data_IF_365529664002
#
_entry.id   IF_365529664002
#
_cell.length_a   1.000
_cell.length_b   1.000
_cell.length_c   1.000
_cell.angle_alpha   90.00
_cell.angle_beta   90.00
_cell.angle_gamma   90.00
#
_symmetry.space_group_name_H-M   'P 1'
#
loop_
_entity.id
_entity.type
_entity.pdbx_description
1 polymer ?
#
# COMPACT_ATOMS: atom_id res chain seq x y z
N UNK A 1 18.80 62.62 14.39
CA UNK A 1 18.62 61.59 15.06
C UNK A 1 16.67 60.78 14.28
N UNK A 2 17.41 60.32 13.30
CA UNK A 2 16.16 59.73 12.81
C UNK A 2 16.19 57.95 13.36
N UNK A 3 14.98 57.68 14.10
CA UNK A 3 14.83 56.54 14.44
C UNK A 3 14.42 55.24 13.83
N UNK A 4 14.95 54.53 13.03
CA UNK A 4 14.74 53.12 12.22
C UNK A 4 13.66 52.36 13.18
N UNK A 5 12.80 52.27 12.65
CA UNK A 5 11.80 51.21 12.97
C UNK A 5 11.87 49.88 12.63
N UNK A 6 12.30 49.59 13.39
CA UNK A 6 12.99 47.71 12.72
C UNK A 6 11.35 46.63 12.95
N UNK A 7 10.86 46.74 12.14
CA UNK A 7 9.09 46.13 12.01
C UNK A 7 9.85 44.53 11.88
N UNK A 8 9.84 43.37 12.77
CA UNK A 8 10.37 41.74 12.87
C UNK A 8 8.58 41.07 11.70
N UNK A 9 8.96 41.13 10.87
CA UNK A 9 7.73 40.24 10.36
C UNK A 9 7.68 39.26 10.81
N UNK A 10 7.03 38.41 11.49
CA UNK A 10 7.18 37.39 12.58
C UNK A 10 5.99 36.25 11.07
N UNK A 11 6.96 35.51 10.42
CA UNK A 11 6.36 34.78 9.26
C UNK A 11 5.66 33.72 10.12
N UNK A 12 4.35 33.75 9.67
CA UNK A 12 3.51 32.68 10.50
C UNK A 12 4.01 31.93 9.33
N UNK A 13 4.30 30.66 9.71
CA UNK A 13 4.37 29.51 8.61
C UNK A 13 3.28 28.45 8.91
N UNK A 14 1.97 29.18 8.09
CA UNK A 14 0.95 28.37 8.08
C UNK A 14 0.71 27.16 7.73
N UNK A 15 0.82 26.27 8.13
CA UNK A 15 1.15 24.79 7.90
C UNK A 15 -0.23 24.28 7.43
N UNK A 16 -0.47 24.94 5.78
CA UNK A 16 -1.43 23.95 5.14
C UNK A 16 -1.69 22.96 5.35
N UNK A 17 -2.87 22.50 5.42
CA UNK A 17 -2.63 20.72 4.56
C UNK A 17 -2.43 20.73 3.28
N UNK A 18 -1.51 19.67 2.83
CA UNK A 18 -0.86 19.67 1.71
C UNK A 18 -1.63 19.14 1.09
N UNK A 19 -1.82 18.92 -0.54
CA UNK A 19 -2.96 18.12 -1.74
C UNK A 19 -1.66 17.12 -1.74
N UNK A 20 -1.71 15.80 -1.50
CA UNK A 20 -0.93 14.89 -2.34
C UNK A 20 -1.35 14.17 -3.17
N UNK A 21 -1.31 14.29 -4.34
CA UNK A 21 -1.73 13.53 -5.42
C UNK A 21 -1.24 12.79 -6.66
N UNK A 22 -1.29 11.36 -6.55
CA UNK A 22 -0.80 10.07 -7.59
C UNK A 22 -2.44 9.94 -8.50
N UNK A 23 -0.64 9.54 -9.77
CA UNK A 23 -1.96 8.48 -10.90
C UNK A 23 -1.39 7.40 -10.87
N UNK A 24 -2.30 6.45 -10.82
CA UNK A 24 -2.26 4.95 -10.87
C UNK A 24 -2.64 4.78 -12.11
N UNK A 25 -1.45 4.26 -13.07
CA UNK A 25 -2.12 3.09 -14.01
C UNK A 25 -2.26 1.78 -14.11
N UNK A 26 -3.61 1.15 -12.94
CA UNK A 26 -3.66 -0.24 -12.69
C UNK A 26 -3.59 -1.15 -13.73
N UNK A 27 -2.88 -2.15 -13.71
CA UNK A 27 -2.46 -2.62 -15.40
C UNK A 27 -1.87 -4.29 -14.93
N UNK A 28 -1.96 -5.12 -15.64
CA UNK A 28 -1.16 -6.12 -15.44
C UNK A 28 0.50 -5.92 -15.91
N UNK A 29 1.59 -7.09 -14.99
CA UNK A 29 2.75 -6.73 -15.40
C UNK A 29 2.92 -8.34 -15.25
N UNK A 30 4.30 -8.58 -15.78
CA UNK A 30 4.97 -10.24 -15.58
C UNK A 30 6.29 -9.71 -14.84
N UNK A 31 6.60 -10.64 -13.68
CA UNK A 31 7.94 -10.93 -12.99
C UNK A 31 7.70 -11.48 -11.91
N UNK A 32 9.26 -11.70 -11.78
CA UNK A 32 9.66 -12.71 -10.70
C UNK A 32 9.56 -12.06 -9.18
N UNK A 33 9.60 -12.39 -8.05
CA UNK A 33 9.52 -11.54 -7.04
C UNK A 33 10.27 -12.69 -5.81
N UNK A 34 10.64 -14.21 -6.59
CA UNK A 34 11.04 -14.93 -5.77
C UNK A 34 11.99 -16.11 -6.58
N UNK A 35 12.43 -15.42 -7.43
CA UNK A 35 13.45 -16.14 -8.55
C UNK A 35 13.52 -17.28 -9.14
N UNK A 36 12.02 -18.25 -8.72
CA UNK A 36 11.41 -18.97 -8.69
C UNK A 36 10.35 -18.72 -10.28
N UNK A 37 9.35 -18.12 -9.80
CA UNK A 37 7.90 -17.82 -10.09
C UNK A 37 8.02 -16.41 -11.22
N UNK A 38 8.15 -17.02 -12.41
CA UNK A 38 7.87 -15.86 -13.10
C UNK A 38 6.52 -15.95 -13.34
N UNK A 39 5.13 -15.50 -13.27
CA UNK A 39 4.05 -15.05 -13.80
C UNK A 39 3.69 -13.86 -13.71
N UNK A 40 1.85 -13.67 -14.30
CA UNK A 40 1.07 -11.92 -14.21
C UNK A 40 1.04 -11.81 -13.11
N UNK A 41 0.93 -10.74 -12.44
CA UNK A 41 0.71 -10.14 -11.57
C UNK A 41 -0.01 -8.65 -11.48
N UNK A 42 -0.69 -7.76 -10.63
CA UNK A 42 -1.04 -7.04 -10.78
C UNK A 42 -0.30 -5.31 -10.44
N UNK A 43 0.57 -4.80 -10.90
CA UNK A 43 0.94 -3.39 -10.69
C UNK A 43 0.55 -2.31 -10.62
N UNK A 44 1.25 -1.55 -10.33
CA UNK A 44 0.51 0.19 -10.52
C UNK A 44 1.88 0.83 -11.50
N UNK A 45 1.38 1.47 -12.80
CA UNK A 45 2.31 1.74 -13.22
C UNK A 45 3.70 1.18 -14.03
N UNK A 46 3.70 0.40 -14.12
CA UNK A 46 4.16 -0.88 -14.91
C UNK A 46 4.95 -1.46 -13.89
N UNK A 47 5.09 -0.98 -12.63
CA UNK A 47 5.48 -1.51 -11.40
C UNK A 47 5.34 -2.64 -10.65
N UNK A 48 6.09 -3.75 -10.00
CA UNK A 48 5.50 -4.71 -9.12
C UNK A 48 7.12 -5.25 -8.51
N UNK A 49 7.12 -4.93 -6.96
CA UNK A 49 6.52 -4.00 -5.94
C UNK A 49 6.35 -2.48 -6.52
N UNK A 50 5.22 -1.85 -6.53
CA UNK A 50 5.35 -0.49 -6.43
C UNK A 50 5.50 0.51 -5.40
N UNK A 51 5.66 1.94 -5.00
CA UNK A 51 6.70 2.31 -4.64
C UNK A 51 5.60 2.59 -2.78
N UNK A 52 5.81 2.48 -1.92
CA UNK A 52 5.27 3.09 -0.58
C UNK A 52 4.17 4.51 -1.04
N UNK A 53 3.93 4.55 -0.37
CA UNK A 53 3.06 5.98 -0.50
C UNK A 53 2.90 6.68 0.81
N UNK A 54 3.73 7.57 0.96
CA UNK A 54 3.95 8.85 2.15
C UNK A 54 3.01 9.75 1.93
N UNK A 55 2.55 10.70 2.87
CA UNK A 55 1.58 11.60 3.73
C UNK A 55 1.94 12.25 5.04
N UNK A 56 1.73 13.25 5.23
CA UNK A 56 1.58 13.88 6.27
C UNK A 56 -0.07 13.99 7.18
N UNK A 57 -0.47 13.79 8.59
CA UNK A 57 -1.48 13.84 9.00
C UNK A 57 -2.02 15.62 8.71
N UNK A 58 -3.38 15.15 8.39
CA UNK A 58 -3.97 16.30 8.19
C UNK A 58 -3.92 16.29 6.26
N UNK A 59 -2.66 16.07 5.93
CA UNK A 59 -3.14 16.23 4.34
C UNK A 59 -4.25 15.46 3.77
N UNK A 60 -4.21 15.70 2.22
CA UNK A 60 -5.33 15.33 1.71
C UNK A 60 -4.94 14.35 0.64
N UNK A 61 -4.83 12.93 0.52
CA UNK A 61 -4.03 12.17 -0.54
C UNK A 61 -5.42 11.91 -1.54
N UNK A 62 -5.00 12.45 -2.65
CA UNK A 62 -5.65 12.16 -3.92
C UNK A 62 -4.98 11.07 -4.78
N UNK A 63 -5.94 9.95 -5.02
CA UNK A 63 -5.33 8.87 -6.05
C UNK A 63 -6.15 8.86 -7.31
N UNK A 64 -5.72 9.18 -8.46
CA UNK A 64 -6.59 8.91 -9.70
C UNK A 64 -6.12 7.31 -10.34
N UNK A 65 -7.12 7.11 -9.93
CA UNK A 65 -7.01 5.35 -10.51
C UNK A 65 -7.88 5.32 -11.88
N UNK A 66 -6.77 4.96 -13.00
CA UNK A 66 -7.02 4.18 -14.11
C UNK A 66 -6.99 2.69 -14.05
N UNK A 67 -8.22 2.19 -14.61
CA UNK A 67 -8.07 0.48 -14.57
C UNK A 67 -7.76 0.29 -16.07
N UNK A 68 -6.58 -0.42 -16.68
CA UNK A 68 -5.81 -0.99 -17.34
C UNK A 68 -5.79 -2.39 -17.72
N UNK A 69 -6.72 -2.84 -16.64
CA UNK A 69 -7.12 -4.40 -16.66
C UNK A 69 -7.93 -4.90 -17.61
N UNK A 70 -8.31 -6.05 -18.03
CA UNK A 70 -9.39 -6.58 -18.62
C UNK A 70 -10.74 -7.23 -17.33
N UNK A 71 -10.72 -6.54 -16.50
CA UNK A 71 -12.02 -6.50 -15.27
C UNK A 71 -11.54 -5.45 -14.54
N UNK A 72 -12.71 -5.42 -13.49
CA UNK A 72 -12.97 -4.56 -12.89
C UNK A 72 -11.88 -4.51 -11.48
N UNK A 73 -11.39 -3.14 -11.06
CA UNK A 73 -10.92 -2.99 -10.43
C UNK A 73 -11.64 -1.98 -8.58
N UNK A 74 -10.51 -1.89 -7.81
CA UNK A 74 -10.65 -1.12 -6.95
C UNK A 74 -9.74 -1.05 -5.76
N UNK A 75 -9.64 0.29 -4.80
CA UNK A 75 -8.45 0.33 -4.20
C UNK A 75 -8.96 0.31 -2.66
N UNK A 76 -8.68 -0.09 -1.49
CA UNK A 76 -8.86 0.38 -0.52
C UNK A 76 -7.79 0.52 0.50
N UNK A 77 -8.10 1.59 1.64
CA UNK A 77 -7.14 2.08 2.22
C UNK A 77 -7.59 1.31 4.02
N UNK A 78 -6.20 0.17 4.14
CA UNK A 78 -6.59 -0.66 5.20
C UNK A 78 -6.44 0.29 6.81
N UNK A 79 -7.62 -0.01 7.23
CA UNK A 79 -7.43 0.81 8.28
C UNK A 79 -7.83 2.53 8.28
N UNK A 80 -7.90 3.27 7.13
CA UNK A 80 -8.51 4.76 7.19
C UNK A 80 -10.07 4.59 7.75
N UNK A 81 -10.26 5.26 8.37
CA UNK A 81 -11.72 5.75 9.13
C UNK A 81 -12.79 5.85 7.74
N UNK A 82 -12.33 6.67 6.56
CA UNK A 82 -12.96 7.26 5.75
C UNK A 82 -14.42 7.72 6.41
N UNK A 83 -14.37 8.78 7.48
CA UNK A 83 -16.00 9.55 8.29
C UNK A 83 -16.08 10.66 7.11
N UNK A 84 -17.81 10.01 6.95
CA UNK A 84 -18.04 10.97 6.17
C UNK A 84 -17.82 10.73 4.89
N UNK A 85 -17.19 9.98 4.47
CA UNK A 85 -16.09 10.21 2.84
C UNK A 85 -16.45 8.48 2.39
N UNK A 86 -17.23 7.54 2.99
CA UNK A 86 -17.63 6.52 2.81
C UNK A 86 -17.65 5.47 1.59
N UNK A 87 -17.78 6.13 0.41
CA UNK A 87 -17.87 6.07 -1.23
C UNK A 87 -16.57 5.88 -1.57
N UNK A 88 -15.23 6.60 -0.77
CA UNK A 88 -13.80 6.49 -1.32
C UNK A 88 -13.25 4.98 -0.72
N UNK A 89 -14.10 4.21 0.37
CA UNK A 89 -13.52 3.22 0.78
C UNK A 89 -12.79 2.22 -0.01
N UNK A 90 -13.28 2.04 -0.93
CA UNK A 90 -12.86 0.62 -2.03
C UNK A 90 -13.07 -0.43 -2.37
N UNK A 91 -14.10 -1.45 -0.92
CA UNK A 91 -14.67 -2.46 -1.29
C UNK A 91 -15.41 -2.27 -2.39
N UNK A 92 -15.53 -3.53 -3.41
CA UNK A 92 -16.75 -3.37 -4.27
C UNK A 92 -17.45 -4.24 -4.10
N UNK A 93 -19.05 -3.47 -4.49
CA UNK A 93 -20.25 -4.13 -4.16
C UNK A 93 -20.70 -4.01 -2.30
N UNK A 94 -19.63 -2.60 -1.89
CA UNK A 94 -20.32 -2.27 -0.79
C UNK A 94 -20.15 -1.05 -0.72
N UNK A 95 -19.81 -0.05 -0.88
CA UNK A 95 -19.28 0.97 -0.70
C UNK A 95 -19.11 1.96 -2.46
N UNK A 96 -19.01 0.91 -3.52
CA UNK A 96 -18.85 1.53 -4.50
C UNK A 96 -19.45 0.13 -5.65
N UNK A 97 -19.17 0.67 -6.64
CA UNK A 97 -18.95 -0.37 -8.11
C UNK A 97 -17.87 -0.40 -8.39
N UNK A 98 -17.10 -1.84 -8.91
CA UNK A 98 -15.57 -1.72 -9.11
C UNK A 98 -15.16 -0.83 -10.38
N UNK A 99 -14.48 -0.24 -10.83
CA UNK A 99 -13.92 0.74 -11.49
C UNK A 99 -14.00 -0.63 -12.80
N UNK A 100 -14.83 0.03 -13.65
CA UNK A 100 -14.98 -0.84 -15.19
C UNK A 100 -13.41 -0.31 -15.77
N UNK A 101 -12.89 -1.92 -16.92
CA UNK A 101 -12.00 -1.74 -17.83
C UNK A 101 -11.98 -0.16 -18.64
N UNK A 102 -10.77 0.22 -18.49
CA UNK A 102 -10.38 1.37 -19.83
C UNK A 102 -11.45 2.67 -18.79
N UNK A 103 -12.23 2.38 -17.67
CA UNK A 103 -12.20 3.53 -16.46
C UNK A 103 -11.31 4.34 -15.64
N UNK A 104 -11.48 5.49 -14.98
CA UNK A 104 -11.08 5.74 -14.15
C UNK A 104 -11.81 6.36 -12.94
N UNK A 105 -11.27 6.29 -11.85
CA UNK A 105 -12.07 6.83 -10.63
C UNK A 105 -11.25 7.60 -9.59
N UNK A 106 -11.04 8.80 -8.81
CA UNK A 106 -10.72 9.51 -8.06
C UNK A 106 -11.01 9.19 -6.83
N UNK A 107 -10.29 8.73 -5.86
CA UNK A 107 -10.54 8.89 -4.72
C UNK A 107 -9.25 9.54 -3.69
N UNK A 108 -10.49 10.45 -2.93
CA UNK A 108 -9.63 11.55 -2.49
C UNK A 108 -9.88 11.18 -0.68
N UNK A 109 -8.73 10.99 -0.36
CA UNK A 109 -8.51 10.49 1.12
C UNK A 109 -8.12 11.67 2.30
N UNK A 110 -9.25 11.78 3.34
CA UNK A 110 -8.40 12.61 4.00
C UNK A 110 -7.84 11.98 5.72
N UNK A 111 -6.94 12.67 6.08
CA UNK A 111 -5.53 11.70 6.98
C UNK A 111 -5.89 12.60 8.42
N UNK A 112 -6.96 13.55 8.17
CA UNK A 112 -7.01 14.51 9.62
C UNK A 112 -6.67 13.84 10.95
N UNK A 113 -7.45 12.79 11.18
CA UNK A 113 -7.86 12.39 12.51
C UNK A 113 -6.76 10.98 12.70
N UNK A 114 -5.97 10.78 11.63
CA UNK A 114 -4.96 8.89 11.32
C UNK A 114 -4.16 9.63 11.49
N UNK A 115 -2.76 8.86 12.08
CA UNK A 115 -1.24 8.55 11.65
C UNK A 115 -1.09 7.25 12.34
N UNK A 116 0.00 6.81 11.48
CA UNK A 116 0.78 5.65 11.49
C UNK A 116 1.03 4.71 10.69
N UNK A 117 0.89 3.26 10.25
CA UNK A 117 1.23 2.59 9.36
C UNK A 117 0.43 2.17 9.24
N UNK A 118 -0.18 2.25 7.99
CA UNK A 118 -1.52 1.27 6.72
C UNK A 118 -0.92 0.66 5.88
N UNK A 119 -2.02 0.45 4.90
CA UNK A 119 -1.64 0.08 3.60
C UNK A 119 -2.60 0.32 2.25
N UNK A 120 -2.46 0.03 1.47
CA UNK A 120 -3.48 -0.13 0.17
C UNK A 120 -3.38 -1.01 -0.49
N UNK A 121 -4.27 -1.61 -0.70
CA UNK A 121 -4.64 -2.67 -1.60
C UNK A 121 -6.06 -3.25 -2.68
N UNK A 122 -5.61 -4.04 -3.64
CA UNK A 122 -7.36 -3.84 -4.60
C UNK A 122 -8.00 -4.99 -3.61
N UNK A 123 -9.08 -4.26 -3.71
CA UNK A 123 -10.31 -4.65 -3.14
C UNK A 123 -11.28 -5.41 -4.23
N UNK A 124 -11.43 -5.68 -5.22
CA UNK A 124 -11.98 -6.55 -6.23
C UNK A 124 -11.38 -7.95 -6.03
N UNK A 125 -12.28 -8.94 -6.19
CA UNK A 125 -11.77 -10.12 -6.65
C UNK A 125 -10.38 -10.92 -5.86
N UNK A 126 -10.51 -10.68 -4.85
CA UNK A 126 -8.79 -10.94 -4.55
C UNK A 126 -7.80 -10.42 -5.07
N UNK A 127 -7.91 -9.41 -6.36
CA UNK A 127 -6.36 -8.53 -6.68
C UNK A 127 -5.28 -8.60 -5.81
N UNK A 128 -5.30 -8.06 -4.37
CA UNK A 128 -4.30 -8.32 -3.55
C UNK A 128 -3.29 -9.41 -3.68
N UNK A 129 -3.96 -10.71 -3.49
CA UNK A 129 -3.48 -11.78 -4.09
C UNK A 129 -2.80 -12.16 -5.02
N UNK A 130 -2.76 -11.01 -6.22
CA UNK A 130 -1.70 -11.23 -7.40
C UNK A 130 -0.83 -9.89 -7.40
N UNK A 131 -0.70 -9.30 -6.18
CA UNK A 131 -0.03 -8.01 -5.93
C UNK A 131 0.12 -6.93 -6.00
N UNK A 132 -1.53 -6.62 -5.76
CA UNK A 132 -2.21 -5.37 -5.44
C UNK A 132 -2.06 -4.90 -4.64
N UNK A 133 -0.96 -4.19 -3.82
CA UNK A 133 -0.77 -3.66 -2.68
C UNK A 133 0.80 -2.97 -2.45
N UNK A 134 0.54 -1.98 -1.80
CA UNK A 134 1.66 -1.31 -1.03
C UNK A 134 1.40 -0.39 0.36
N UNK A 135 2.33 -0.27 0.97
CA UNK A 135 2.25 0.53 2.29
C UNK A 135 1.76 1.87 2.41
N UNK A 136 0.69 2.04 3.08
CA UNK A 136 0.65 3.87 3.42
C UNK A 136 1.36 4.16 4.71
N UNK A 137 2.42 5.17 4.45
CA UNK A 137 2.66 5.71 6.25
C UNK A 137 2.03 7.14 5.99
N UNK A 138 1.11 7.31 7.07
CA UNK A 138 0.73 8.88 7.31
C UNK A 138 1.90 9.49 8.87
N UNK A 139 2.35 10.06 8.24
CA UNK A 139 3.42 10.71 9.38
C UNK A 139 2.44 11.58 10.21
N UNK A 140 3.17 11.26 11.32
CA UNK A 140 2.26 12.39 12.71
C UNK A 140 2.64 13.75 12.17
N UNK A 141 2.41 14.65 12.45
CA UNK A 141 2.74 16.42 12.16
C UNK A 141 3.59 16.88 13.32
N UNK A 142 2.26 16.28 14.51
CA UNK A 142 3.51 16.18 15.94
C UNK A 142 4.79 15.46 15.95
N UNK A 143 5.73 16.39 16.90
CA UNK A 143 6.56 15.09 16.64
C UNK A 143 6.71 13.96 17.88
N UNK A 144 7.26 13.14 17.19
CA UNK A 144 7.37 11.64 17.94
C UNK A 144 7.48 11.58 19.32
N UNK A 145 6.96 10.84 20.08
CA UNK A 145 6.88 10.68 21.61
C UNK A 145 8.36 9.71 21.72
N UNK A 146 8.33 9.07 21.07
CA UNK A 146 9.93 8.42 21.42
C UNK A 146 10.76 8.93 19.89
N UNK A 147 12.20 9.84 20.17
CA UNK A 147 13.25 10.07 18.95
C UNK A 147 13.32 8.79 18.82
N UNK A 148 13.42 9.08 16.94
CA UNK A 148 14.50 7.99 16.61
C UNK A 148 15.37 8.46 15.52
N UNK A 149 16.12 8.18 14.62
CA UNK A 149 17.02 8.74 14.04
C UNK A 149 16.82 8.38 12.75
N UNK A 150 16.28 7.15 12.32
CA UNK A 150 16.02 6.73 11.40
C UNK A 150 14.77 5.81 10.83
N UNK A 151 13.95 5.92 10.22
CA UNK A 151 12.83 4.87 9.72
C UNK A 151 13.04 4.20 8.96
N UNK A 152 12.07 2.97 9.25
CA UNK A 152 12.32 1.71 7.74
C UNK A 152 10.91 1.07 8.10
N UNK A 153 10.38 0.32 6.77
CA UNK A 153 9.38 -0.16 7.17
C UNK A 153 9.51 -1.71 6.69
N UNK A 154 8.89 -2.47 6.77
CA UNK A 154 9.30 -4.29 6.71
C UNK A 154 8.15 -4.59 6.53
N UNK A 155 7.75 -5.16 5.09
CA UNK A 155 6.59 -5.64 4.72
C UNK A 155 6.54 -7.19 4.97
N UNK A 156 5.70 -8.36 4.90
CA UNK A 156 5.44 -9.47 4.88
C UNK A 156 4.18 -9.73 4.26
N UNK A 157 4.57 -10.32 3.20
CA UNK A 157 4.06 -11.23 2.00
C UNK A 157 3.99 -12.31 1.97
N UNK A 158 3.15 -13.08 0.99
CA UNK A 158 2.97 -14.41 0.51
C UNK A 158 2.96 -13.73 -1.14
N UNK A 159 3.28 -14.90 -1.60
CA UNK A 159 3.72 -14.95 -3.10
C UNK A 159 3.20 -16.48 -3.53
N UNK A 160 2.20 -16.85 -4.24
CA UNK A 160 1.86 -17.89 -5.27
C UNK A 160 2.52 -17.99 -6.44
N UNK A 161 2.64 -19.34 -7.26
CA UNK A 161 3.37 -19.81 -8.26
C UNK A 161 2.65 -19.25 -9.19
N UNK A 162 0.40 -18.82 -9.30
CA UNK A 162 -0.06 -18.77 -9.87
C UNK A 162 -1.03 -17.65 -9.64
N UNK A 163 -1.79 -17.41 -10.84
CA UNK A 163 -3.02 -15.85 -9.97
C UNK A 163 -4.16 -16.11 -9.48
N UNK A 164 -4.52 -15.78 -8.72
CA UNK A 164 -5.47 -16.44 -6.96
C UNK A 164 -6.47 -16.47 -8.13
N UNK A 165 -7.20 -16.38 -9.24
CA UNK A 165 -8.60 -17.19 -10.17
C UNK A 165 -7.98 -18.47 -10.19
N UNK A 166 -6.95 -18.96 -11.13
CA UNK A 166 -6.49 -20.23 -11.34
C UNK A 166 -6.49 -21.35 -10.24
N UNK A 167 -5.90 -20.53 -8.96
CA UNK A 167 -5.75 -21.69 -8.39
C UNK A 167 -7.10 -21.38 -7.48
N UNK A 168 -8.09 -20.37 -7.11
CA UNK A 168 -9.40 -20.64 -6.37
C UNK A 168 -10.41 -21.80 -7.47
N UNK A 169 -10.12 -21.75 -9.19
CA UNK A 169 -10.86 -22.63 -9.81
C UNK A 169 -10.40 -24.20 -9.48
N UNK A 170 -8.77 -24.16 -9.25
CA UNK A 170 -8.46 -25.38 -8.97
C UNK A 170 -8.99 -26.04 -7.62
N UNK A 171 -8.78 -25.22 -6.59
CA UNK A 171 -9.62 -25.38 -4.96
C UNK A 171 -10.85 -26.00 -5.09
N UNK A 172 -11.63 -24.76 -5.95
CA UNK A 172 -13.38 -25.32 -6.18
C UNK A 172 -13.21 -26.83 -6.67
N UNK A 173 -12.40 -27.29 -8.03
CA UNK A 173 -12.55 -28.17 -8.07
C UNK A 173 -12.49 -29.50 -7.72
N UNK A 174 -11.28 -29.43 -6.58
CA UNK A 174 -11.36 -30.36 -5.87
C UNK A 174 -12.86 -30.90 -4.38
N UNK A 175 -13.30 -30.21 -5.03
CA UNK A 175 -14.20 -30.43 -3.57
C UNK A 175 -14.60 -31.20 -2.30
N UNK A 176 -13.50 -30.85 -1.69
CA UNK A 176 -12.27 -31.24 -0.85
C UNK A 176 -11.71 -29.85 0.01
N UNK A 177 -11.76 -29.65 0.90
CA UNK A 177 -11.10 -28.74 1.49
C UNK A 177 -10.30 -29.31 2.60
N UNK A 178 -9.67 -30.41 3.06
CA UNK A 178 -8.50 -30.90 3.51
C UNK A 178 -7.50 -31.63 2.30
N UNK A 179 -8.02 -31.28 0.82
CA UNK A 179 -6.90 -31.77 -0.58
C UNK A 179 -5.76 -30.76 -0.31
N UNK A 180 -4.53 -31.56 0.10
CA UNK A 180 -3.41 -30.68 -0.10
C UNK A 180 -3.04 -29.85 -1.69
N UNK A 181 -3.42 -28.51 -2.10
CA UNK A 181 -3.22 -27.84 -2.99
C UNK A 181 -1.44 -28.19 -3.43
N UNK A 182 -1.16 -28.26 -4.67
CA UNK A 182 -0.02 -27.82 -4.88
C UNK A 182 0.46 -26.63 -5.08
N UNK A 183 -0.36 -25.56 -5.06
CA UNK A 183 -0.12 -23.97 -4.46
C UNK A 183 0.14 -23.71 -3.00
N UNK A 184 1.37 -23.75 -3.18
CA UNK A 184 2.27 -23.23 -1.60
C UNK A 184 2.84 -21.87 -1.55
N UNK A 185 2.27 -21.38 -1.04
CA UNK A 185 3.01 -19.95 -1.37
C UNK A 185 4.59 -19.80 -0.33
N UNK A 186 4.90 -19.06 -1.20
CA UNK A 186 6.41 -18.45 -0.60
C UNK A 186 6.23 -17.07 0.60
N UNK A 187 7.21 -16.74 1.14
CA UNK A 187 7.16 -15.35 1.92
C UNK A 187 8.42 -14.40 1.46
N UNK A 188 7.85 -13.50 1.12
CA UNK A 188 8.57 -12.39 1.26
C UNK A 188 8.34 -11.14 1.80
N UNK A 189 9.81 -10.76 1.98
CA UNK A 189 10.12 -9.27 2.83
C UNK A 189 10.52 -8.40 2.01
N UNK A 190 9.67 -7.14 2.14
CA UNK A 190 9.76 -6.32 1.22
C UNK A 190 9.67 -6.51 -0.02
N UNK A 191 8.58 -7.70 -0.59
CA UNK A 191 8.76 -7.40 -2.07
C UNK A 191 9.48 -8.72 -2.34
N UNK A 192 10.69 -9.17 -2.13
CA UNK A 192 11.13 -10.34 -2.51
C UNK A 192 11.59 -11.42 -1.65
N UNK A 193 12.20 -12.51 -2.03
CA UNK A 193 12.70 -13.68 -1.14
C UNK A 193 13.86 -14.01 -1.47
N UNK A 194 14.33 -14.50 -0.95
CA UNK A 194 16.16 -15.36 -0.52
C UNK A 194 17.13 -14.42 -1.05
N UNK A 195 17.98 -14.55 -2.40
CA UNK A 195 19.28 -13.56 -2.34
C UNK A 195 18.68 -12.42 -3.35
N UNK A 196 17.26 -12.01 -3.60
CA UNK A 196 16.80 -10.49 -4.01
C UNK A 196 16.34 -9.63 -2.93
N UNK A 197 16.38 -10.35 -1.61
CA UNK A 197 16.22 -9.59 -0.25
C UNK A 197 17.30 -8.63 0.25
N UNK A 198 17.03 -6.97 -0.16
CA UNK A 198 18.24 -6.42 0.35
C UNK A 198 18.49 -6.62 1.40
N UNK A 199 19.80 -6.47 1.84
CA UNK A 199 19.97 -6.25 3.57
C UNK A 199 19.72 -5.02 4.00
N UNK A 200 18.89 -5.05 5.41
CA UNK A 200 18.78 -3.97 6.11
C UNK A 200 20.00 -3.61 6.74
N UNK A 201 20.77 -2.27 6.75
CA UNK A 201 22.24 -2.42 7.56
C UNK A 201 21.59 -1.20 8.58
N UNK A 202 21.76 -1.30 9.39
CA UNK A 202 22.42 -0.94 10.88
C UNK A 202 23.37 -0.29 11.52
N UNK A 203 23.04 0.98 11.74
CA UNK A 203 25.13 1.78 12.45
C UNK A 203 24.41 1.59 13.80
N UNK A 204 25.16 1.18 14.20
CA UNK A 204 25.84 1.72 15.90
C UNK A 204 25.61 2.67 16.80
N UNK A 205 24.79 2.90 17.39
CA UNK A 205 24.19 3.68 18.20
C UNK A 205 22.78 4.46 17.62
N UNK A 206 22.52 4.34 16.13
CA UNK A 206 21.13 5.08 15.72
C UNK A 206 20.43 4.12 16.68
N UNK A 207 18.77 5.04 17.01
CA UNK A 207 17.74 4.13 17.18
C UNK A 207 17.10 4.14 15.57
N UNK A 208 16.45 2.95 15.66
CA UNK A 208 15.36 2.55 14.81
C UNK A 208 13.92 2.52 14.95
N UNK A 209 12.99 3.43 14.21
CA UNK A 209 11.31 3.03 14.00
C UNK A 209 11.45 2.03 12.58
N UNK A 210 11.10 0.72 13.18
CA UNK A 210 10.31 0.03 12.60
C UNK A 210 8.84 -0.21 12.40
N UNK A 211 8.55 0.08 11.14
CA UNK A 211 7.09 -0.41 10.66
C UNK A 211 6.40 -1.49 10.39
N UNK A 212 6.35 -2.94 11.18
CA UNK A 212 6.16 -4.05 10.29
C UNK A 212 4.18 -3.84 9.96
N UNK A 213 4.76 -4.45 8.63
CA UNK A 213 3.03 -4.61 7.96
C UNK A 213 3.11 -6.18 7.32
N UNK A 214 2.23 -6.57 7.55
CA UNK A 214 1.38 -8.35 7.15
C UNK A 214 0.78 -7.72 6.24
N UNK A 215 1.11 -7.75 4.52
CA UNK A 215 0.44 -7.66 3.53
C UNK A 215 -0.07 -8.88 2.97
N UNK A 216 0.05 -10.09 3.79
CA UNK A 216 -0.17 -11.43 3.32
C UNK A 216 -1.89 -11.49 3.30
N UNK A 217 -2.54 -13.08 2.53
CA UNK A 217 -3.86 -13.00 2.26
C UNK A 217 -3.72 -14.38 3.57
N UNK A 218 -2.78 -15.51 3.42
CA UNK A 218 -3.05 -15.95 4.77
C UNK A 218 -2.03 -16.93 5.29
N UNK A 219 -0.19 -16.27 4.58
CA UNK A 219 0.51 -16.51 5.86
C UNK A 219 0.79 -15.81 6.99
N UNK A 220 1.17 -16.52 8.09
CA UNK A 220 1.10 -15.75 9.28
C UNK A 220 2.61 -15.78 9.56
N UNK A 221 3.22 -14.61 10.14
CA UNK A 221 4.45 -14.07 10.39
C UNK A 221 4.54 -14.15 11.93
N UNK A 222 5.88 -14.56 12.61
CA UNK A 222 6.72 -14.71 13.50
C UNK A 222 8.01 -13.89 13.42
N UNK A 223 7.93 -12.69 14.18
CA UNK A 223 9.22 -12.04 14.18
C UNK A 223 9.58 -11.11 15.50
#
# INVERSE_FOLDING_TARGET
MLHLLVIFATTLLGCFAARAELNWDVGYVYGSRDDFTYRRAIGVNGELPFPPVHVTQGDTLVINVHNSLNVPTSIHVHGLLNNGTNYYDGPDMVTQCGIPPGESFTYVLETKNQFGTFWIHGHTRHQEADGFYTPLIIHSRKQPVIVYDEELHMTFEDWYTGEFYVRQAYIDSLNDARTLTPYYSKALINGYDGNKTAPITFVPGKRYRLRIICMSINNWFKF
#
